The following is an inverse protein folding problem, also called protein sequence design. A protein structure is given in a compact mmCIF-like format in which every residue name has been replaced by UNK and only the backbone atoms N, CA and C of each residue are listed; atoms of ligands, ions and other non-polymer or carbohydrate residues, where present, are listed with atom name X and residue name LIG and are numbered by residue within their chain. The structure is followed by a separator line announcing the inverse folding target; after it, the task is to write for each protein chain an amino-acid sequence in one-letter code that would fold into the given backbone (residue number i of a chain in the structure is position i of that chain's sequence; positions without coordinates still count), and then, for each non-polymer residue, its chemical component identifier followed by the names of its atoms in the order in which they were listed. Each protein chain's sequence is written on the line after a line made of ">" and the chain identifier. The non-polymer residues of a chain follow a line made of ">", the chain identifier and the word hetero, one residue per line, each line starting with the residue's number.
data_IF_227886210907
#
_entry.id   IF_227886210907
#
_cell.length_a   1.000
_cell.length_b   1.000
_cell.length_c   1.000
_cell.angle_alpha   90.00
_cell.angle_beta   90.00
_cell.angle_gamma   90.00
#
_symmetry.space_group_name_H-M   'P 1'
#
loop_
_entity.id
_entity.type
_entity.pdbx_description
1 polymer ?
#
# COMPACT_ATOMS: atom_id res chain seq x y z
N UNK A 1 -13.02 -16.21 23.77
CA UNK A 1 -11.90 -15.39 22.62
C UNK A 1 -10.80 -15.02 22.79
N UNK A 2 -9.65 -15.33 22.17
CA UNK A 2 -8.56 -14.33 22.48
C UNK A 2 -8.76 -12.93 22.66
N UNK A 3 -8.29 -12.23 24.68
CA UNK A 3 -8.39 -10.69 23.77
C UNK A 3 -7.22 -10.33 23.02
N UNK A 4 -8.04 -9.61 21.54
CA UNK A 4 -6.72 -8.73 20.72
C UNK A 4 -6.04 -7.57 21.49
N UNK A 5 -4.81 -7.82 21.14
CA UNK A 5 -3.77 -6.95 21.36
C UNK A 5 -4.18 -5.36 21.58
N UNK A 6 -4.43 -5.10 20.51
CA UNK A 6 -4.33 -3.96 19.57
C UNK A 6 -5.76 -3.64 19.75
N UNK A 7 -6.64 -2.66 20.16
CA UNK A 7 -7.51 -2.25 19.77
C UNK A 7 -7.67 -1.21 18.48
N UNK A 8 -6.38 -0.09 17.87
CA UNK A 8 -6.44 0.35 16.71
C UNK A 8 -4.76 -0.06 16.41
N UNK A 9 -5.01 -0.17 15.02
CA UNK A 9 -3.47 -0.18 14.78
C UNK A 9 -3.55 0.52 13.24
N UNK A 10 -2.29 0.99 12.64
CA UNK A 10 -2.05 1.93 11.21
C UNK A 10 -1.41 0.54 10.56
N UNK A 11 -1.80 0.27 9.10
CA UNK A 11 -1.38 -0.64 8.87
C UNK A 11 -0.71 0.06 7.50
N UNK A 12 0.47 -0.05 7.51
CA UNK A 12 1.56 0.46 6.46
C UNK A 12 1.37 -0.75 5.02
N UNK A 13 1.25 -0.72 3.78
CA UNK A 13 1.43 -1.53 2.83
C UNK A 13 2.57 -0.89 1.85
N UNK A 14 3.01 -1.69 1.28
CA UNK A 14 4.15 -1.51 0.27
C UNK A 14 3.36 -1.02 -1.01
N UNK A 15 3.65 -0.54 -1.82
CA UNK A 15 2.76 -0.78 -3.36
C UNK A 15 2.95 -1.69 -4.17
N UNK A 16 4.15 -1.99 -4.14
CA UNK A 16 4.67 -3.65 -4.80
C UNK A 16 4.27 -4.13 -3.91
N UNK A 17 3.53 -4.43 -2.93
CA UNK A 17 2.70 -5.58 -2.29
C UNK A 17 1.62 -6.03 -3.30
N UNK A 18 1.16 -4.72 -3.57
CA UNK A 18 -0.19 -4.59 -4.31
C UNK A 18 -0.11 -5.11 -5.94
N UNK A 19 1.24 -5.17 -6.73
CA UNK A 19 1.80 -5.63 -7.43
C UNK A 19 1.23 -6.99 -8.29
N UNK A 20 1.01 -7.64 -7.13
CA UNK A 20 1.22 -9.08 -7.28
C UNK A 20 2.90 -9.90 -7.57
N UNK A 21 2.10 -10.86 -8.52
CA UNK A 21 3.64 -10.99 -9.36
C UNK A 21 3.67 -10.53 -10.93
N UNK A 22 3.42 -9.04 -10.72
CA UNK A 22 3.27 -7.98 -12.37
C UNK A 22 4.32 -7.25 -11.40
N UNK A 23 5.55 -6.77 -12.66
CA UNK A 23 6.67 -5.82 -12.45
C UNK A 23 5.89 -4.39 -11.75
N UNK A 24 4.63 -4.02 -11.90
CA UNK A 24 4.16 -2.71 -11.74
C UNK A 24 2.89 -2.96 -11.90
N UNK A 25 1.84 -1.91 -11.57
CA UNK A 25 0.12 -1.63 -11.40
C UNK A 25 -0.25 -2.67 -10.36
N UNK A 26 -1.55 -2.70 -10.30
CA UNK A 26 -2.26 -2.91 -9.25
C UNK A 26 -2.86 -4.54 -9.90
N UNK A 27 -2.49 -5.37 -8.87
CA UNK A 27 -3.22 -7.03 -9.31
C UNK A 27 -4.53 -7.29 -8.38
N UNK A 28 -5.32 -7.13 -9.20
CA UNK A 28 -7.21 -7.34 -8.49
C UNK A 28 -7.07 -8.48 -7.72
N UNK A 29 -6.51 -9.38 -8.41
CA UNK A 29 -6.52 -10.89 -7.07
C UNK A 29 -5.76 -10.35 -5.55
N UNK A 30 -4.49 -9.94 -5.28
CA UNK A 30 -3.70 -9.77 -4.38
C UNK A 30 -4.61 -8.98 -3.85
N UNK A 31 -5.04 -7.82 -4.32
CA UNK A 31 -6.01 -6.55 -4.22
C UNK A 31 -7.23 -6.75 -3.20
N UNK A 32 -7.91 -7.88 -3.79
CA UNK A 32 -9.25 -8.91 -3.31
C UNK A 32 -9.06 -9.34 -2.15
N UNK A 33 -7.83 -9.87 -2.27
CA UNK A 33 -6.98 -11.10 -0.94
C UNK A 33 -6.86 -9.84 0.20
N UNK A 34 -6.30 -9.20 0.07
CA UNK A 34 -5.81 -7.95 0.94
C UNK A 34 -6.96 -7.29 1.76
N UNK A 35 -8.22 -7.10 0.94
CA UNK A 35 -9.28 -6.21 1.30
C UNK A 35 -9.83 -7.58 2.25
N UNK A 36 -10.45 -8.77 1.94
CA UNK A 36 -10.63 -9.81 2.68
C UNK A 36 -10.28 -10.25 4.25
N UNK A 37 -9.43 -9.96 4.00
CA UNK A 37 -8.22 -10.15 5.23
C UNK A 37 -8.17 -8.82 6.40
N UNK A 38 -8.35 -7.32 5.39
CA UNK A 38 -8.85 -6.32 6.81
C UNK A 38 -10.03 -6.15 6.91
N UNK A 39 -11.23 -7.05 6.20
CA UNK A 39 -12.55 -7.17 6.65
C UNK A 39 -12.25 -8.28 7.94
N UNK A 40 -11.80 -9.22 7.49
CA UNK A 40 -12.08 -10.20 8.58
C UNK A 40 -11.38 -9.64 10.07
N UNK A 41 -10.31 -8.66 10.07
CA UNK A 41 -9.37 -8.01 11.03
C UNK A 41 -10.85 -6.58 11.58
N UNK A 42 -11.32 -6.54 10.91
CA UNK A 42 -12.47 -4.94 11.40
C UNK A 42 -13.18 -5.54 12.43
N UNK A 43 -14.11 -6.87 11.34
CA UNK A 43 -15.03 -7.59 12.43
C UNK A 43 -14.96 -8.07 13.66
N UNK A 44 -13.14 -8.26 14.51
CA UNK A 44 -12.56 -8.15 15.43
C UNK A 44 -13.26 -7.09 16.43
N UNK A 45 -13.81 -6.07 15.48
CA UNK A 45 -14.08 -4.89 16.39
C UNK A 45 -12.66 -3.87 16.65
N UNK A 46 -11.81 -4.05 15.87
CA UNK A 46 -10.31 -3.49 15.68
C UNK A 46 -10.51 -2.22 14.78
N UNK A 47 -9.92 -1.02 15.11
CA UNK A 47 -9.90 0.07 14.47
C UNK A 47 -8.64 0.14 13.47
N UNK A 48 -8.61 0.44 11.93
CA UNK A 48 -7.94 0.40 11.57
C UNK A 48 -7.41 1.72 10.57
N UNK A 49 -6.15 1.94 10.84
CA UNK A 49 -5.95 2.87 9.75
C UNK A 49 -5.01 2.64 8.82
N UNK A 50 -5.03 2.83 7.31
CA UNK A 50 -4.50 2.05 6.55
C UNK A 50 -3.34 3.25 5.14
N UNK A 51 -1.77 2.90 5.27
CA UNK A 51 -1.43 3.88 4.50
C UNK A 51 -0.97 2.66 3.58
N UNK A 52 -0.71 3.36 2.23
CA UNK A 52 -0.44 2.54 1.50
C UNK A 52 0.60 3.39 0.83
N UNK A 53 1.69 2.62 -0.39
CA UNK A 53 2.62 3.18 -1.13
C UNK A 53 2.36 3.05 -2.32
N UNK A 54 2.74 4.57 -3.07
CA UNK A 54 2.62 4.09 -4.83
C UNK A 54 3.56 3.69 -5.28
N UNK A 55 4.96 2.99 -5.24
CA UNK A 55 5.89 2.30 -5.71
C UNK A 55 5.67 1.16 -6.65
N UNK A 56 4.55 0.61 -6.69
CA UNK A 56 4.28 -0.34 -7.77
C UNK A 56 3.61 0.73 -9.34
N UNK A 57 3.64 2.19 -8.78
CA UNK A 57 3.13 2.89 -10.34
C UNK A 57 4.37 3.74 -10.25
N UNK A 58 4.60 4.51 -9.77
CA UNK A 58 6.00 5.20 -9.84
C UNK A 58 6.74 5.55 -8.97
N UNK A 59 7.93 5.57 -9.08
CA UNK A 59 9.37 5.74 -8.15
C UNK A 59 9.76 6.56 -8.93
N UNK A 60 9.70 7.97 -7.78
CA UNK A 60 10.69 9.36 -8.02
C UNK A 60 11.91 9.17 -7.79
N UNK A 61 12.64 8.29 -7.11
CA UNK A 61 14.22 8.24 -7.23
C UNK A 61 14.28 7.31 -8.33
N UNK A 62 13.63 6.34 -9.43
CA UNK A 62 14.21 5.96 -10.62
C UNK A 62 14.20 7.18 -11.65
N UNK A 63 12.93 7.92 -11.57
CA UNK A 63 12.64 9.00 -12.47
C UNK A 63 13.99 10.47 -12.48
N UNK A 64 14.15 10.53 -10.79
CA UNK A 64 15.04 11.68 -11.07
C UNK A 64 16.33 11.65 -11.36
N UNK A 65 16.80 10.11 -11.41
CA UNK A 65 17.71 9.56 -12.17
C UNK A 65 18.13 9.41 -13.33
N UNK A 66 16.88 9.85 -13.98
CA UNK A 66 16.47 9.57 -15.53
C UNK A 66 16.43 11.35 -15.74
N UNK A 67 16.76 12.26 -14.73
CA UNK A 67 16.46 13.57 -15.04
C UNK A 67 15.26 14.45 -14.87
N UNK A 68 14.58 13.66 -14.18
CA UNK A 68 13.11 14.18 -13.40
C UNK A 68 13.81 15.06 -12.31
N UNK A 69 13.08 16.44 -12.39
CA UNK A 69 13.47 17.18 -11.47
C UNK A 69 12.43 16.14 -9.72
N UNK A 70 13.47 16.14 -8.70
CA UNK A 70 13.20 15.50 -7.62
C UNK A 70 12.14 15.94 -6.93
N UNK A 71 11.70 17.12 -6.99
CA UNK A 71 10.66 17.48 -6.58
C UNK A 71 9.24 16.85 -7.11
N UNK A 72 9.14 17.10 -8.76
CA UNK A 72 8.14 16.63 -9.27
C UNK A 72 7.91 15.01 -9.18
N UNK A 73 9.05 14.41 -9.40
CA UNK A 73 9.41 12.73 -9.42
C UNK A 73 8.79 12.45 -7.57
N UNK A 74 8.67 13.49 -6.71
CA UNK A 74 8.18 12.82 -5.43
C UNK A 74 6.74 13.21 -5.17
N UNK A 75 5.94 14.25 -6.02
CA UNK A 75 4.53 14.68 -6.08
C UNK A 75 4.14 13.40 -7.21
N UNK A 76 4.43 13.13 -7.84
CA UNK A 76 4.37 11.98 -8.67
C UNK A 76 4.22 10.75 -8.01
N UNK A 77 5.05 10.19 -7.21
CA UNK A 77 5.30 9.18 -6.20
C UNK A 77 4.07 9.55 -5.17
N UNK A 78 3.37 10.58 -4.84
CA UNK A 78 2.31 10.62 -3.99
C UNK A 78 0.74 10.57 -4.45
N UNK A 79 0.70 10.86 -5.75
CA UNK A 79 -0.40 10.57 -6.53
C UNK A 79 -1.10 9.29 -6.82
N UNK A 80 0.54 8.41 -6.99
CA UNK A 80 0.76 6.79 -6.99
C UNK A 80 -0.16 6.32 -6.35
#
# INVERSE_FOLDING_TARGET
>A
MSKVKYQRVLLKFSGEALAGDRASGIDPAMLNRLCDELVAVKELGIQLGIVIGGGNIFRGLNASQQGMDRVKADYMGMLA
#
